data_IF_048677037910
#
_entry.id   IF_048677037910
#
_cell.length_a   1.000
_cell.length_b   1.000
_cell.length_c   1.000
_cell.angle_alpha   90.00
_cell.angle_beta   90.00
_cell.angle_gamma   90.00
#
_symmetry.space_group_name_H-M   'P 1'
#
loop_
_entity.id
_entity.type
_entity.pdbx_description
1 polymer ?
#
# COMPACT_ATOMS: atom_id res chain seq x y z
N UNK A 1 10.10 2.00 -37.55
CA UNK A 1 8.75 1.86 -36.22
C UNK A 1 8.82 0.89 -36.01
N UNK A 2 10.13 1.14 -34.83
CA UNK A 2 10.44 -0.33 -33.50
C UNK A 2 9.85 0.00 -32.44
N UNK A 3 8.30 -1.27 -32.66
CA UNK A 3 8.01 -1.89 -32.09
C UNK A 3 9.20 -1.92 -30.71
N UNK A 4 9.64 -1.82 -29.92
CA UNK A 4 10.36 -2.14 -29.03
C UNK A 4 9.44 -2.45 -27.89
N UNK A 5 9.47 -3.84 -27.34
CA UNK A 5 8.66 -4.67 -26.21
C UNK A 5 8.96 -3.83 -25.20
N UNK A 6 8.07 -2.64 -24.74
CA UNK A 6 7.86 -2.08 -23.52
C UNK A 6 7.89 -2.16 -22.64
N UNK A 7 7.37 -3.63 -22.24
CA UNK A 7 7.28 -4.14 -21.20
C UNK A 7 8.15 -4.39 -19.86
N UNK A 8 9.39 -4.09 -20.47
CA UNK A 8 10.53 -4.29 -19.73
C UNK A 8 11.85 -3.13 -19.31
N UNK A 9 11.26 -2.02 -20.32
CA UNK A 9 12.25 -0.50 -20.08
C UNK A 9 12.29 0.26 -18.66
N UNK A 10 13.64 -0.17 -18.27
CA UNK A 10 13.54 0.92 -16.81
C UNK A 10 13.98 2.36 -17.43
N UNK A 11 13.68 3.27 -16.55
CA UNK A 11 13.02 4.72 -16.72
C UNK A 11 13.96 5.21 -15.43
N UNK A 12 15.08 6.54 -15.31
CA UNK A 12 16.01 7.13 -14.39
C UNK A 12 14.68 7.50 -13.49
N UNK A 13 13.84 8.32 -14.02
CA UNK A 13 13.15 9.02 -13.03
C UNK A 13 11.21 9.36 -13.73
N UNK A 14 10.79 9.26 -12.79
CA UNK A 14 8.82 9.95 -13.72
C UNK A 14 8.79 11.16 -15.02
N UNK A 15 10.17 11.88 -14.91
CA UNK A 15 10.09 12.88 -15.89
C UNK A 15 10.31 12.41 -17.16
N UNK A 16 11.47 11.40 -17.17
CA UNK A 16 11.47 10.80 -18.47
C UNK A 16 10.03 9.63 -18.76
N UNK A 17 9.50 9.38 -17.79
CA UNK A 17 7.80 8.61 -18.19
C UNK A 17 7.27 9.58 -18.77
N UNK A 18 6.83 10.63 -18.44
CA UNK A 18 6.13 11.89 -19.08
C UNK A 18 6.53 12.07 -20.47
N UNK A 19 8.21 11.87 -20.76
CA UNK A 19 8.33 12.58 -22.00
C UNK A 19 7.71 11.66 -23.08
N UNK A 20 7.67 10.09 -22.55
CA UNK A 20 7.44 8.97 -23.50
C UNK A 20 6.04 8.86 -23.43
N UNK A 21 5.11 9.02 -22.92
CA UNK A 21 3.87 8.94 -22.25
C UNK A 21 3.20 9.72 -22.25
N UNK A 22 1.98 10.37 -22.77
CA UNK A 22 1.13 10.89 -22.07
C UNK A 22 -0.22 10.51 -21.13
N UNK A 23 -0.48 11.53 -20.62
CA UNK A 23 -1.83 11.49 -19.15
C UNK A 23 -2.76 10.76 -18.92
N UNK A 24 -2.91 10.72 -20.65
CA UNK A 24 -4.53 9.33 -20.85
C UNK A 24 -3.80 8.07 -21.29
N UNK A 25 -2.78 7.91 -21.86
CA UNK A 25 -2.06 7.03 -21.53
C UNK A 25 -1.20 6.00 -20.51
N UNK A 26 -0.75 7.12 -19.60
CA UNK A 26 -0.23 6.75 -18.12
C UNK A 26 -1.53 6.43 -17.23
N UNK A 27 -2.81 6.71 -17.78
CA UNK A 27 -3.72 6.79 -17.00
C UNK A 27 -4.33 4.94 -17.03
N UNK A 28 -3.88 4.14 -17.97
CA UNK A 28 -4.23 2.90 -18.21
C UNK A 28 -2.85 1.78 -17.98
N UNK A 29 -1.97 2.70 -17.38
CA UNK A 29 -0.69 1.78 -17.36
C UNK A 29 -0.24 1.26 -15.45
N UNK A 30 0.53 0.42 -15.35
CA UNK A 30 0.95 0.29 -13.94
C UNK A 30 2.01 0.56 -14.09
N UNK A 31 2.94 1.97 -13.39
CA UNK A 31 3.78 1.97 -13.01
C UNK A 31 4.53 1.20 -11.72
N UNK A 32 5.98 1.34 -11.65
CA UNK A 32 6.17 0.53 -10.61
C UNK A 32 7.42 0.89 -10.49
N UNK A 33 7.97 1.28 -9.09
CA UNK A 33 9.51 1.43 -9.32
C UNK A 33 9.80 0.48 -9.31
N UNK A 34 11.06 0.21 -9.15
CA UNK A 34 12.17 -1.22 -8.94
C UNK A 34 13.12 -0.35 -7.75
N UNK A 35 13.11 -0.67 -6.91
CA UNK A 35 13.79 0.09 -5.90
C UNK A 35 15.37 -0.48 -5.78
N UNK A 36 15.37 -2.03 -6.11
CA UNK A 36 16.83 -2.38 -6.51
C UNK A 36 17.38 -2.10 -7.46
N UNK A 37 16.99 -1.90 -8.65
CA UNK A 37 17.43 -1.28 -9.96
C UNK A 37 17.99 0.46 -10.13
N UNK A 38 17.05 1.73 -8.79
CA UNK A 38 16.99 2.41 -8.66
C UNK A 38 16.37 3.45 -9.78
N UNK A 39 15.08 2.80 -10.46
CA UNK A 39 14.04 3.27 -11.79
C UNK A 39 12.53 3.25 -11.63
N UNK A 40 12.41 2.76 -12.86
CA UNK A 40 11.02 3.27 -13.12
C UNK A 40 11.24 2.18 -13.97
N UNK A 41 9.68 1.20 -13.98
CA UNK A 41 8.89 0.56 -15.45
C UNK A 41 7.22 0.72 -15.29
N UNK A 42 7.09 0.45 -16.43
CA UNK A 42 6.03 0.31 -16.58
C UNK A 42 5.44 -0.49 -17.81
N UNK A 43 3.95 -0.83 -17.11
CA UNK A 43 3.78 -2.01 -17.90
C UNK A 43 1.63 -1.85 -17.91
N UNK A 44 1.65 -2.76 -19.07
CA UNK A 44 0.65 -2.09 -20.11
C UNK A 44 -0.36 -2.92 -18.76
N UNK A 45 -0.25 -3.95 -18.07
CA UNK A 45 -1.35 -4.66 -17.42
C UNK A 45 -0.69 -4.67 -15.76
N UNK A 46 -1.52 -5.27 -14.60
CA UNK A 46 -1.29 -5.83 -13.63
C UNK A 46 -0.58 -6.96 -13.44
N UNK A 47 -1.62 -8.08 -14.94
CA UNK A 47 -0.43 -9.56 -15.81
C UNK A 47 0.54 -9.31 -16.06
N UNK A 48 1.24 -8.29 -16.76
CA UNK A 48 2.21 -8.05 -16.67
C UNK A 48 3.27 -7.87 -15.96
N UNK A 49 2.79 -7.36 -15.21
CA UNK A 49 3.85 -6.99 -13.91
C UNK A 49 3.71 -8.27 -13.52
N UNK A 50 2.87 -8.89 -12.88
CA UNK A 50 2.98 -10.26 -12.39
C UNK A 50 3.85 -11.21 -13.07
N UNK A 51 4.27 -11.50 -14.18
CA UNK A 51 4.67 -12.61 -14.93
C UNK A 51 6.26 -12.11 -15.43
N UNK A 52 6.41 -10.85 -15.09
CA UNK A 52 7.98 -10.26 -14.31
C UNK A 52 8.26 -10.47 -13.28
N UNK A 53 7.35 -10.17 -11.88
CA UNK A 53 7.70 -9.89 -10.75
C UNK A 53 7.46 -11.87 -10.34
N UNK A 54 6.94 -12.65 -11.13
CA UNK A 54 7.50 -14.45 -10.69
C UNK A 54 8.54 -14.77 -11.03
N UNK A 55 9.10 -14.45 -12.10
CA UNK A 55 10.92 -14.41 -12.70
C UNK A 55 11.94 -13.64 -11.98
N UNK A 56 11.75 -12.28 -11.09
CA UNK A 56 12.51 -11.97 -10.49
C UNK A 56 12.45 -12.74 -9.14
N UNK A 57 13.99 -13.43 -9.01
CA UNK A 57 14.33 -13.49 -7.80
C UNK A 57 14.01 -13.12 -6.18
N UNK A 58 13.02 -13.71 -5.79
CA UNK A 58 12.55 -13.27 -3.92
C UNK A 58 12.97 -11.77 -3.28
N UNK A 59 14.69 -12.48 -3.05
CA UNK A 59 15.44 -11.28 -2.21
C UNK A 59 15.46 -10.00 -2.89
N UNK A 60 15.26 -9.78 -4.53
CA UNK A 60 15.35 -8.70 -5.09
C UNK A 60 13.97 -8.32 -5.93
N UNK A 61 12.77 -8.46 -4.62
CA UNK A 61 11.37 -8.03 -5.34
C UNK A 61 11.56 -6.61 -4.35
N UNK A 62 12.04 -5.51 -4.89
CA UNK A 62 11.57 -4.62 -4.01
C UNK A 62 10.84 -3.14 -4.70
N UNK A 63 9.60 -3.95 -4.99
CA UNK A 63 8.43 -3.33 -5.54
C UNK A 63 7.60 -2.12 -5.30
N UNK A 64 7.15 -0.82 -5.78
CA UNK A 64 6.58 -0.10 -5.27
C UNK A 64 5.38 0.61 -6.24
N UNK A 65 4.13 0.26 -6.44
CA UNK A 65 2.99 0.81 -7.40
C UNK A 65 3.22 2.64 -6.76
N UNK A 66 3.64 3.22 -8.10
CA UNK A 66 3.33 4.81 -8.31
C UNK A 66 1.83 5.09 -8.10
N UNK A 67 1.19 6.03 -7.46
CA UNK A 67 0.27 6.68 -7.86
C UNK A 67 -0.02 7.98 -7.77
N UNK A 68 -0.11 8.50 -8.82
CA UNK A 68 -0.19 10.07 -8.96
C UNK A 68 -1.43 10.87 -8.29
N UNK A 69 -1.50 11.72 -7.81
CA UNK A 69 -2.55 12.39 -7.12
C UNK A 69 -3.43 13.14 -7.34
N UNK A 70 -3.93 13.02 -8.81
CA UNK A 70 -5.25 13.38 -9.57
C UNK A 70 -5.58 11.86 -9.98
N UNK A 71 -4.89 10.62 -9.69
CA UNK A 71 -5.65 8.92 -9.55
C UNK A 71 -6.29 8.98 -8.82
N UNK A 72 -7.36 7.70 -8.82
CA UNK A 72 -8.15 7.47 -7.71
C UNK A 72 -6.97 6.51 -6.51
N UNK A 73 -7.80 6.75 -5.29
CA UNK A 73 -6.79 6.44 -4.52
C UNK A 73 -7.81 5.49 -3.39
N UNK A 74 -6.44 4.25 -2.92
CA UNK A 74 -6.87 3.21 -1.45
C UNK A 74 -7.25 4.41 -0.10
N UNK A 75 -7.94 4.19 0.25
CA UNK A 75 -7.83 5.11 1.87
C UNK A 75 -7.65 3.73 3.00
N UNK A 76 -6.12 4.23 2.64
CA UNK A 76 -5.42 3.42 3.86
C UNK A 76 -4.23 4.18 4.64
N UNK A 77 -4.65 3.39 5.54
CA UNK A 77 -3.27 3.15 7.32
C UNK A 77 -2.43 2.95 6.57
N UNK A 78 -1.21 3.27 7.23
CA UNK A 78 0.24 2.40 7.41
C UNK A 78 0.89 2.94 9.05
N UNK A 79 0.96 2.46 9.46
CA UNK A 79 1.76 2.47 11.18
C UNK A 79 2.94 1.80 11.12
N UNK A 80 3.89 2.40 11.48
CA UNK A 80 5.21 1.74 11.59
C UNK A 80 6.02 2.06 12.95
N UNK A 81 6.33 1.27 13.58
CA UNK A 81 6.81 1.29 15.00
C UNK A 81 7.92 0.04 15.58
N UNK A 82 9.51 0.59 15.98
CA UNK A 82 9.82 -0.86 16.11
C UNK A 82 10.49 -0.74 17.98
N UNK A 83 10.75 -1.37 18.33
CA UNK A 83 11.12 -2.61 19.61
C UNK A 83 12.50 -2.99 19.89
N UNK A 84 13.12 -3.26 20.92
CA UNK A 84 13.90 -3.91 20.87
C UNK A 84 13.94 -5.31 21.45
N UNK A 85 12.57 -5.41 21.84
CA UNK A 85 11.59 -6.83 21.91
C UNK A 85 10.39 -7.17 21.29
N UNK A 86 10.52 -8.43 21.00
CA UNK A 86 9.12 -8.57 20.50
C UNK A 86 7.85 -8.29 21.07
N UNK A 87 7.35 -7.15 20.58
CA UNK A 87 6.09 -7.12 21.32
C UNK A 87 4.97 -8.17 21.60
N UNK A 88 4.01 -8.38 22.72
CA UNK A 88 3.29 -9.44 22.64
C UNK A 88 2.36 -9.28 21.63
N UNK A 89 1.61 -10.36 20.83
CA UNK A 89 0.82 -10.21 19.80
C UNK A 89 -1.11 -9.84 20.27
N UNK A 90 -1.32 -9.69 21.52
CA UNK A 90 -2.33 -9.68 21.99
C UNK A 90 -2.12 -7.81 21.97
N UNK A 91 -1.19 -7.30 22.82
CA UNK A 91 -1.18 -6.25 22.51
C UNK A 91 -1.05 -5.33 20.73
N UNK A 92 -0.29 -6.13 19.81
CA UNK A 92 -0.30 -5.57 18.81
C UNK A 92 -1.77 -5.70 17.91
N UNK A 93 -2.63 -6.82 17.95
CA UNK A 93 -4.31 -7.03 17.85
C UNK A 93 -4.81 -5.94 18.51
N UNK A 94 -4.36 -5.45 19.57
CA UNK A 94 -5.57 -4.47 20.39
C UNK A 94 -5.10 -2.99 19.45
N UNK A 95 -3.73 -2.40 19.25
CA UNK A 95 -3.36 -1.37 18.58
C UNK A 95 -4.36 -1.23 16.91
N UNK A 96 -4.12 -2.52 16.46
CA UNK A 96 -4.71 -2.64 15.22
C UNK A 96 -5.88 -2.57 15.47
N UNK A 97 -6.54 -3.28 16.68
CA UNK A 97 -8.15 -2.89 16.47
C UNK A 97 -8.58 -1.95 16.57
N UNK A 98 -7.91 -0.92 17.20
CA UNK A 98 -8.22 0.48 17.48
C UNK A 98 -8.27 1.12 16.22
N UNK A 99 -7.33 0.93 15.17
CA UNK A 99 -7.24 1.85 13.96
C UNK A 99 -8.11 1.25 13.46
N UNK A 100 -8.80 -0.19 13.02
CA UNK A 100 -9.62 -0.79 12.39
C UNK A 100 -11.07 0.07 12.96
N UNK A 101 -11.71 0.45 14.01
CA UNK A 101 -12.07 0.71 14.77
C UNK A 101 -12.57 2.35 14.12
N UNK A 102 -11.41 2.97 13.98
CA UNK A 102 -11.27 4.20 13.90
C UNK A 102 -11.63 4.83 11.96
N UNK A 103 -11.02 3.64 11.09
CA UNK A 103 -11.17 4.12 10.10
C UNK A 103 -12.79 3.43 9.73
N UNK A 104 -13.99 2.38 10.56
CA UNK A 104 -15.02 2.12 10.22
C UNK A 104 -15.92 3.70 10.89
N UNK A 105 -15.68 4.16 11.67
CA UNK A 105 -16.59 5.17 11.93
C UNK A 105 -16.01 6.10 10.58
N UNK A 106 -15.03 6.37 10.63
CA UNK A 106 -14.66 7.67 9.57
C UNK A 106 -15.44 7.04 8.29
N UNK A 107 -15.52 6.42 7.89
CA UNK A 107 -16.24 5.59 6.55
C UNK A 107 -17.79 5.85 6.72
N UNK A 108 -18.31 5.84 8.15
CA UNK A 108 -19.32 5.92 8.42
C UNK A 108 -20.05 7.52 8.48
N UNK A 109 -19.23 8.13 9.39
CA UNK A 109 -19.65 9.85 9.51
C UNK A 109 -18.93 10.61 8.32
N UNK A 110 -17.78 10.20 7.40
CA UNK A 110 -17.35 11.10 6.22
C UNK A 110 -17.87 10.46 4.78
N UNK A 111 -18.13 9.27 4.89
CA UNK A 111 -18.92 8.97 3.81
C UNK A 111 -19.71 8.18 3.69
N UNK A 112 -21.05 7.87 4.80
CA UNK A 112 -22.04 7.22 4.82
C UNK A 112 -23.13 6.85 3.38
N UNK A 113 -23.06 8.25 2.63
CA UNK A 113 -23.88 7.68 1.20
C UNK A 113 -22.98 7.86 0.28
N UNK A 114 -21.82 6.98 0.18
CA UNK A 114 -21.18 6.49 -1.00
C UNK A 114 -21.84 5.11 -1.03
N UNK A 115 -21.63 4.45 -1.81
CA UNK A 115 -22.18 3.34 -2.42
C UNK A 115 -20.80 2.48 -2.30
N UNK A 116 -20.72 1.63 -1.89
CA UNK A 116 -19.89 0.47 -1.94
C UNK A 116 -18.94 0.94 -0.30
N UNK A 117 -19.01 1.74 0.38
CA UNK A 117 -18.43 1.88 1.80
C UNK A 117 -18.31 0.58 2.59
N UNK A 118 -17.18 0.64 3.21
CA UNK A 118 -16.20 -0.70 3.90
C UNK A 118 -17.84 -0.42 5.49
N UNK A 119 -17.84 -1.29 5.46
CA UNK A 119 -19.45 -1.65 6.47
C UNK A 119 -18.49 -2.21 7.99
N UNK A 120 -17.88 -3.19 7.50
CA UNK A 120 -17.55 -4.42 8.33
C UNK A 120 -15.75 -4.43 8.09
N UNK A 121 -15.38 -5.27 9.44
CA UNK A 121 -14.16 -5.43 9.40
C UNK A 121 -13.42 -6.33 8.08
N UNK A 122 -14.73 -6.93 7.69
CA UNK A 122 -14.13 -8.07 6.78
C UNK A 122 -14.17 -7.46 5.05
N UNK A 123 -14.59 -6.10 5.08
CA UNK A 123 -14.15 -5.03 3.98
C UNK A 123 -12.63 -4.33 4.06
N UNK A 124 -11.62 -4.85 4.91
CA UNK A 124 -10.87 -4.06 5.17
C UNK A 124 -9.87 -5.63 5.26
N UNK A 125 -8.40 -5.16 4.93
CA UNK A 125 -7.23 -6.22 4.67
C UNK A 125 -6.06 -5.95 5.51
N UNK A 126 -5.49 -6.69 6.42
CA UNK A 126 -4.18 -5.85 7.04
C UNK A 126 -3.20 -6.76 6.61
N UNK A 127 -2.33 -5.74 5.89
CA UNK A 127 -0.87 -6.38 5.62
C UNK A 127 -0.04 -5.73 6.42
N UNK A 128 1.23 -6.91 6.49
CA UNK A 128 2.45 -6.14 7.54
C UNK A 128 3.76 -6.38 7.02
N UNK A 129 4.74 -6.24 7.59
CA UNK A 129 5.55 -6.10 7.17
C UNK A 129 6.80 -6.22 8.48
N UNK A 130 6.45 -6.88 8.87
CA UNK A 130 6.99 -7.22 10.49
C UNK A 130 7.76 -8.10 10.74
N UNK A 131 8.71 -8.25 11.88
CA UNK A 131 9.98 -8.81 12.41
C UNK A 131 11.39 -8.73 12.60
N UNK A 132 12.46 -9.64 12.65
CA UNK A 132 13.41 -8.32 12.77
C UNK A 132 14.26 -8.35 11.96
N UNK A 133 14.10 -7.23 11.84
CA UNK A 133 15.16 -6.72 10.88
C UNK A 133 16.82 -6.66 10.78
N UNK A 134 17.51 -6.16 9.91
CA UNK A 134 19.20 -6.71 9.16
C UNK A 134 19.97 -6.41 10.82
N UNK A 135 19.45 -5.24 11.78
CA UNK A 135 19.64 -4.76 12.42
C UNK A 135 19.53 -5.11 13.86
N UNK A 136 19.10 -6.20 13.94
CA UNK A 136 18.47 -7.23 15.49
C UNK A 136 17.24 -5.96 16.16
N UNK A 137 16.22 -5.27 14.93
CA UNK A 137 15.45 -4.62 15.99
C UNK A 137 13.96 -5.15 15.41
N UNK A 138 12.94 -5.68 16.29
CA UNK A 138 11.78 -6.19 15.44
C UNK A 138 11.08 -4.57 15.24
N UNK A 139 10.76 -4.55 14.03
CA UNK A 139 9.95 -3.50 12.98
C UNK A 139 8.77 -4.28 12.72
N UNK A 140 7.38 -3.16 13.13
CA UNK A 140 6.30 -3.32 12.92
C UNK A 140 5.62 -2.20 11.96
N UNK A 141 5.42 -2.98 10.57
CA UNK A 141 4.92 -2.30 9.74
C UNK A 141 3.45 -2.80 8.81
N UNK A 142 2.57 -1.74 9.61
CA UNK A 142 1.18 -2.60 9.23
C UNK A 142 0.18 -1.74 8.47
N UNK A 143 -0.54 -1.98 6.78
CA UNK A 143 -1.09 -1.33 5.75
C UNK A 143 -2.16 -1.68 6.25
N UNK A 144 -3.22 -1.33 6.15
CA UNK A 144 -4.46 -1.50 6.23
C UNK A 144 -5.19 -0.37 5.48
N UNK A 145 -5.76 -1.04 4.41
CA UNK A 145 -6.98 -0.50 3.83
C UNK A 145 -8.04 -1.48 3.05
N UNK A 146 -9.21 -0.78 2.67
CA UNK A 146 -10.39 -1.03 2.02
C UNK A 146 -9.94 -2.19 0.51
N UNK A 147 -10.80 -3.29 0.16
CA UNK A 147 -10.42 -4.20 -0.89
C UNK A 147 -11.23 -3.70 -2.00
N UNK A 148 -12.26 -2.90 -2.12
CA UNK A 148 -13.39 -2.22 -3.22
C UNK A 148 -13.76 -0.95 -3.06
N UNK A 149 -13.23 0.14 -2.08
CA UNK A 149 -13.57 1.69 -2.40
C UNK A 149 -12.74 2.23 -2.60
N UNK A 150 -12.83 3.46 -3.14
CA UNK A 150 -11.64 4.32 -3.97
C UNK A 150 -12.30 5.23 -3.73
N UNK A 151 -11.45 6.56 -3.28
CA UNK A 151 -11.10 7.91 -3.44
C UNK A 151 -11.19 8.78 -4.63
N UNK A 152 -11.28 9.94 -5.17
CA UNK A 152 -11.02 10.17 -6.62
C UNK A 152 -9.63 10.66 -6.33
N UNK A 153 -8.91 11.69 -5.26
CA UNK A 153 -7.48 11.89 -5.04
C UNK A 153 -7.10 11.77 -3.82
N UNK A 154 -5.77 12.12 -4.07
CA UNK A 154 -4.65 12.13 -2.80
C UNK A 154 -5.23 13.00 -2.08
N UNK A 155 -5.91 14.21 -1.92
CA UNK A 155 -6.66 14.97 -0.97
C UNK A 155 -7.67 14.91 -0.29
N UNK A 156 -8.72 13.68 -0.99
CA UNK A 156 -9.45 12.98 0.22
C UNK A 156 -9.14 11.72 0.92
N UNK A 157 -8.39 10.99 0.44
CA UNK A 157 -7.47 10.44 0.59
C UNK A 157 -6.72 10.29 2.01
N UNK A 158 -5.84 11.61 1.73
CA UNK A 158 -4.76 12.32 3.22
C UNK A 158 -5.99 12.90 4.07
N UNK A 159 -7.30 13.05 4.09
CA UNK A 159 -8.18 14.12 4.82
C UNK A 159 -8.48 12.71 5.51
N UNK A 160 -8.98 11.63 4.85
CA UNK A 160 -9.65 10.59 5.89
C UNK A 160 -8.45 10.11 6.58
N UNK A 161 -6.77 10.08 6.23
CA UNK A 161 -5.82 9.51 6.82
C UNK A 161 -6.18 10.42 8.08
N UNK A 162 -6.02 11.49 8.25
CA UNK A 162 -5.62 12.93 9.06
C UNK A 162 -6.80 12.52 10.11
N UNK A 163 -8.01 12.25 9.65
CA UNK A 163 -9.10 11.87 10.68
C UNK A 163 -9.24 10.96 11.42
N UNK A 164 -8.83 9.57 10.53
CA UNK A 164 -8.47 8.34 11.64
C UNK A 164 -7.67 9.05 12.65
N UNK A 165 -6.18 9.66 12.45
CA UNK A 165 -4.91 9.69 13.36
C UNK A 165 -5.62 10.47 14.49
N UNK A 166 -6.46 11.71 14.06
CA UNK A 166 -7.32 12.07 15.75
C UNK A 166 -8.04 11.35 16.46
N UNK A 167 -8.14 10.44 15.93
CA UNK A 167 -9.48 9.91 16.86
C UNK A 167 -8.14 8.63 17.80
N UNK A 168 -7.54 8.27 17.16
CA UNK A 168 -6.10 7.13 17.46
C UNK A 168 -5.53 8.22 19.42
N UNK A 169 -5.22 7.33 20.21
CA UNK A 169 -4.62 7.71 21.36
C UNK A 169 -2.82 8.34 20.95
N UNK A 170 -2.45 9.41 21.72
CA UNK A 170 -1.66 10.14 21.36
C UNK A 170 -0.43 9.12 20.90
N UNK A 171 0.16 8.30 21.72
CA UNK A 171 1.24 7.33 21.09
C UNK A 171 1.14 6.81 19.80
N UNK A 172 -0.58 5.84 19.61
CA UNK A 172 -0.12 5.04 18.48
C UNK A 172 -0.55 5.97 17.35
N UNK A 173 -0.71 7.29 17.38
CA UNK A 173 -0.60 8.59 16.38
C UNK A 173 0.78 9.27 15.91
N UNK A 174 1.45 8.82 17.04
CA UNK A 174 2.51 9.01 16.49
C UNK A 174 3.52 8.08 15.53
N UNK A 175 2.87 6.50 15.80
CA UNK A 175 3.41 5.75 14.55
C UNK A 175 2.63 6.05 13.67
N UNK A 176 1.96 6.51 12.90
CA UNK A 176 0.98 6.88 11.68
C UNK A 176 2.53 7.47 10.97
N UNK A 177 3.02 5.92 9.95
CA UNK A 177 3.55 6.97 8.97
C UNK A 177 2.85 7.73 8.04
N UNK A 178 3.21 8.70 7.76
CA UNK A 178 2.63 10.08 7.04
C UNK A 178 2.68 9.70 5.62
N UNK A 179 1.87 8.23 5.04
CA UNK A 179 1.67 8.19 4.18
C UNK A 179 1.57 9.08 2.57
N UNK A 180 1.14 10.42 2.92
CA UNK A 180 0.20 11.34 2.25
C UNK A 180 1.26 12.92 2.50
N UNK A 181 2.37 12.43 3.16
CA UNK A 181 3.14 13.84 2.86
C UNK A 181 3.28 13.88 1.30
N UNK A 182 3.87 13.02 0.72
CA UNK A 182 3.87 13.41 -0.93
C UNK A 182 2.57 13.13 -1.49
N UNK A 183 2.13 14.11 -2.97
CA UNK A 183 1.07 13.74 -3.28
C UNK A 183 1.45 12.58 -4.34
N UNK A 184 2.57 11.92 -4.75
CA UNK A 184 2.75 11.03 -5.34
C UNK A 184 2.86 10.21 -4.15
N UNK A 185 2.43 9.12 -4.83
CA UNK A 185 2.19 7.59 -3.39
C UNK A 185 3.35 6.64 -4.39
N UNK A 186 4.53 6.08 -3.19
CA UNK A 186 4.91 4.54 -3.40
C UNK A 186 3.79 3.52 -2.48
N UNK A 187 3.11 2.65 -2.87
CA UNK A 187 2.69 1.41 -2.55
C UNK A 187 3.41 0.50 -2.69
N UNK A 188 3.99 0.12 -1.56
CA UNK A 188 4.90 -1.29 -1.65
C UNK A 188 3.76 -2.56 -1.74
N UNK A 189 3.90 -3.23 -2.83
CA UNK A 189 2.84 -4.09 -3.36
C UNK A 189 3.79 -5.54 -2.80
N UNK A 190 2.13 -6.35 -2.44
CA UNK A 190 2.43 -7.78 -1.89
C UNK A 190 3.64 -8.61 -2.62
N UNK A 191 4.42 -9.10 -1.43
CA UNK A 191 5.54 -10.01 -1.64
C UNK A 191 6.68 -9.31 -1.26
N UNK A 192 6.57 -7.48 -2.05
CA UNK A 192 8.05 -7.17 -2.24
C UNK A 192 8.64 -6.79 -0.68
N UNK A 193 9.87 -6.56 -0.72
CA UNK A 193 10.48 -5.94 0.37
C UNK A 193 11.12 -4.56 1.22
N UNK A 194 11.35 -4.23 1.80
CA UNK A 194 12.24 -2.99 1.62
C UNK A 194 13.79 -3.47 0.97
N UNK A 195 13.98 -2.15 0.44
CA UNK A 195 15.50 -2.16 0.29
C UNK A 195 16.77 -3.31 1.17
N UNK A 196 17.03 -4.47 0.46
CA UNK A 196 18.16 -4.83 1.98
C UNK A 196 17.48 -5.24 3.02
N UNK A 197 16.35 -5.20 3.43
CA UNK A 197 15.31 -5.99 4.33
C UNK A 197 15.03 -7.49 3.61
N UNK A 198 14.79 -8.75 4.89
CA UNK A 198 14.13 -9.91 4.32
C UNK A 198 12.48 -9.87 5.16
N UNK A 199 12.38 -8.57 4.79
CA UNK A 199 10.77 -8.61 5.43
C UNK A 199 9.61 -8.11 4.12
N UNK A 200 9.15 -9.35 4.10
CA UNK A 200 8.10 -8.90 2.44
C UNK A 200 6.43 -8.71 3.10
N UNK A 201 5.93 -7.71 2.52
CA UNK A 201 4.52 -7.61 1.97
C UNK A 201 4.00 -8.46 2.14
N UNK A 202 3.18 -8.82 3.57
CA UNK A 202 2.17 -10.15 3.00
C UNK A 202 0.81 -10.33 4.25
N UNK A 203 -0.05 -10.66 3.97
CA UNK A 203 -1.58 -10.38 4.54
C UNK A 203 -0.91 -10.56 5.81
N UNK A 204 -1.47 -10.09 6.80
CA UNK A 204 -1.06 -10.25 8.27
C UNK A 204 -1.38 -11.53 8.89
N UNK A 205 -0.98 -12.75 9.50
CA UNK A 205 -1.49 -13.27 10.17
C UNK A 205 -2.20 -13.02 11.59
N UNK A 206 -2.53 -11.80 12.35
CA UNK A 206 -3.49 -11.02 12.63
C UNK A 206 -5.01 -11.13 12.15
N UNK A 207 -5.28 -11.27 11.04
CA UNK A 207 -6.33 -11.17 10.32
C UNK A 207 -7.73 -11.32 10.69
N UNK A 208 -6.97 -12.87 11.09
CA UNK A 208 -8.20 -14.07 11.87
C UNK A 208 -8.40 -13.24 12.86
N UNK A 209 -7.94 -12.84 13.75
CA UNK A 209 -8.14 -12.22 15.55
C UNK A 209 -8.38 -11.30 15.13
N UNK A 210 -8.37 -10.51 13.86
CA UNK A 210 -8.91 -8.98 13.99
C UNK A 210 -10.36 -8.95 13.23
N UNK A 211 -10.54 -10.47 12.48
CA UNK A 211 -12.13 -10.60 11.64
C UNK A 211 -11.66 -9.33 10.63
N UNK A 212 -10.76 -9.64 9.93
CA UNK A 212 -10.55 -8.32 8.52
C UNK A 212 -10.25 -9.87 7.69
N UNK A 213 -10.07 -9.57 6.34
CA UNK A 213 -9.98 -10.40 5.14
C UNK A 213 -8.44 -11.31 4.99
N UNK A 214 -8.51 -12.36 5.50
CA UNK A 214 -7.78 -13.33 5.74
C UNK A 214 -7.02 -13.81 4.24
N UNK A 215 -7.67 -13.23 3.07
CA UNK A 215 -6.87 -14.04 1.76
C UNK A 215 -7.62 -12.39 0.75
N UNK A 216 -7.12 -12.58 -0.48
CA UNK A 216 -7.30 -11.41 -1.53
C UNK A 216 -6.58 -12.02 -2.60
N UNK A 217 -7.50 -11.64 -3.73
CA UNK A 217 -6.62 -11.87 -4.72
C UNK A 217 -5.57 -10.67 -5.22
N UNK A 218 -4.74 -10.53 -5.29
CA UNK A 218 -3.30 -10.15 -5.57
C UNK A 218 -3.71 -8.75 -6.13
N UNK A 219 -4.56 -8.40 -7.70
CA UNK A 219 -5.24 -7.56 -8.47
C UNK A 219 -5.85 -6.23 -7.13
N UNK A 220 -6.51 -6.99 -6.30
CA UNK A 220 -7.25 -6.48 -5.76
C UNK A 220 -7.03 -5.34 -4.77
N UNK A 221 -5.69 -5.28 -4.77
CA UNK A 221 -4.61 -4.28 -3.77
C UNK A 221 -4.40 -2.89 -5.10
N UNK A 222 -5.03 -3.22 -6.40
CA UNK A 222 -4.40 -2.16 -7.04
C UNK A 222 -5.58 -1.54 -7.16
N UNK A 223 -5.75 -0.13 -7.13
CA UNK A 223 -6.83 1.00 -7.73
C UNK A 223 -6.85 0.29 -8.64
N UNK A 224 -8.14 -0.06 -9.29
CA UNK A 224 -8.19 0.23 -10.49
C UNK A 224 -8.94 1.23 -11.06
N UNK A 225 -8.15 1.62 -12.56
CA UNK A 225 -8.56 2.86 -13.05
C UNK A 225 -10.12 2.84 -13.09
N UNK A 226 -10.95 3.76 -13.37
CA UNK A 226 -12.08 3.42 -14.00
C UNK A 226 -12.22 3.77 -15.50
#
# INVERSE_FOLDING_TARGET
MDRMETGNRLFSDLYAIKKLYDKETLATKLIVQDNTDSGYRVFDSCQKFWDYNEIVPEHLRCFSKIIYENAPQTLKIQVGFSSRSQIPKGELVNIIRQLLSGMLEEFRNGYGDCANIPKSLSNLVVMEESGQNTLGVWSYNYHIQPTTFYVANYKKAKKFAYNVQRRMLRDIGYSFDPCYLNSIQYVRILGSTYLKQPLHKKISPLSRYLETAVDIHRDNLFVKNL
#
